data_IF_715123869932
#
_entry.id   IF_715123869932
#
_cell.length_a   1.000
_cell.length_b   1.000
_cell.length_c   1.000
_cell.angle_alpha   90.00
_cell.angle_beta   90.00
_cell.angle_gamma   90.00
#
_symmetry.space_group_name_H-M   'P 1'
#
loop_
_entity.id
_entity.type
_entity.pdbx_description
1 polymer ?
#
# COMPACT_ATOMS: atom_id res chain seq x y z
N UNK A 1 18.80 -40.35 12.93
CA UNK A 1 18.45 -39.26 12.92
C UNK A 1 18.00 -38.70 11.55
N UNK A 2 16.88 -37.49 11.42
CA UNK A 2 16.84 -36.94 10.53
C UNK A 2 17.28 -35.44 10.26
N UNK A 3 18.46 -35.26 10.40
CA UNK A 3 18.85 -34.25 10.30
C UNK A 3 18.75 -33.52 8.70
N UNK A 4 17.61 -33.76 8.05
CA UNK A 4 17.31 -32.40 7.07
C UNK A 4 17.26 -31.02 7.10
N UNK A 5 18.21 -30.25 7.52
CA UNK A 5 18.36 -28.78 6.57
C UNK A 5 17.55 -27.81 7.64
N UNK A 6 18.31 -27.11 8.49
CA UNK A 6 17.77 -25.90 8.82
C UNK A 6 17.73 -24.95 8.01
N UNK A 7 18.02 -24.80 6.69
CA UNK A 7 18.04 -23.86 5.59
C UNK A 7 16.41 -23.59 5.37
N UNK A 8 15.96 -24.36 5.52
CA UNK A 8 14.24 -23.76 5.26
C UNK A 8 13.45 -23.47 6.52
N UNK A 9 13.58 -23.12 7.14
CA UNK A 9 12.65 -21.56 8.25
C UNK A 9 13.27 -21.04 8.00
N UNK A 10 14.29 -19.90 7.63
CA UNK A 10 14.84 -19.09 7.56
C UNK A 10 14.45 -18.37 6.21
N UNK A 11 13.79 -19.44 4.98
CA UNK A 11 13.54 -18.98 3.70
C UNK A 11 11.85 -18.71 4.14
N UNK A 12 11.37 -19.50 4.81
CA UNK A 12 10.01 -19.18 5.45
C UNK A 12 9.60 -17.98 5.78
N UNK A 13 10.52 -17.71 6.97
CA UNK A 13 10.46 -16.32 7.85
C UNK A 13 10.29 -15.34 6.96
N UNK A 14 11.41 -15.34 5.52
CA UNK A 14 11.58 -13.95 4.65
C UNK A 14 10.39 -13.93 3.57
N UNK A 15 9.66 -15.18 3.47
CA UNK A 15 8.41 -15.27 2.81
C UNK A 15 7.29 -14.69 3.22
N UNK A 16 7.13 -15.25 4.83
CA UNK A 16 6.10 -14.02 5.50
C UNK A 16 6.30 -12.85 5.93
N UNK A 17 7.07 -12.44 5.97
CA UNK A 17 7.58 -10.96 5.80
C UNK A 17 7.53 -10.20 4.93
N UNK A 18 7.57 -10.57 3.34
CA UNK A 18 7.52 -10.04 2.31
C UNK A 18 5.77 -10.30 1.99
N UNK A 19 4.99 -11.42 2.43
CA UNK A 19 3.68 -11.50 2.63
C UNK A 19 3.24 -9.77 3.23
N UNK A 20 3.20 -10.25 4.60
CA UNK A 20 3.13 -9.28 5.23
C UNK A 20 3.24 -7.86 5.02
N UNK A 21 5.06 -7.78 4.55
CA UNK A 21 5.49 -6.14 4.58
C UNK A 21 4.60 -5.30 2.69
N UNK A 22 4.39 -6.10 2.00
CA UNK A 22 3.55 -6.15 0.29
C UNK A 22 2.30 -6.32 0.09
N UNK A 23 1.85 -6.99 2.00
CA UNK A 23 -0.06 -7.37 1.77
C UNK A 23 -0.43 -5.94 2.41
N UNK A 24 0.16 -5.55 3.26
CA UNK A 24 -0.34 -4.19 4.02
C UNK A 24 0.01 -3.48 3.95
N UNK A 25 1.41 -3.11 3.18
CA UNK A 25 2.19 -1.37 3.03
C UNK A 25 0.82 -1.16 1.58
N UNK A 26 0.64 -2.21 0.69
CA UNK A 26 0.06 -1.50 -0.17
C UNK A 26 -1.34 -1.26 -0.50
N UNK A 27 -1.83 -2.08 0.72
CA UNK A 27 -3.72 -2.01 1.09
C UNK A 27 -3.26 -0.24 1.50
N UNK A 28 -2.34 -0.30 2.05
CA UNK A 28 -2.28 0.95 2.85
C UNK A 28 -2.22 2.02 2.11
N UNK A 29 -1.08 2.23 1.38
CA UNK A 29 -1.27 3.38 -0.13
C UNK A 29 -2.29 3.28 -0.49
N UNK A 30 -2.89 2.27 -1.16
CA UNK A 30 -4.00 2.76 -1.99
C UNK A 30 -5.15 3.20 -0.85
N UNK A 31 -5.46 2.54 -0.13
CA UNK A 31 -5.85 3.29 1.34
C UNK A 31 -5.74 4.96 1.00
N UNK A 32 -4.41 5.57 2.11
CA UNK A 32 -4.47 7.09 1.77
C UNK A 32 -4.67 7.75 0.53
N UNK A 33 -4.10 6.96 -0.56
CA UNK A 33 -3.78 7.93 -1.88
C UNK A 33 -4.93 8.25 -2.24
N UNK A 34 -5.97 6.89 -2.64
CA UNK A 34 -7.47 7.06 -2.75
C UNK A 34 -8.34 7.57 -2.06
N UNK A 35 -8.40 7.39 -1.06
CA UNK A 35 -8.92 8.16 0.42
C UNK A 35 -9.35 9.51 0.07
N UNK A 36 -7.63 10.21 -0.02
CA UNK A 36 -6.92 11.28 -0.33
C UNK A 36 -7.50 12.10 -1.44
N UNK A 37 -7.28 11.43 -2.17
CA UNK A 37 -7.25 11.96 -4.29
C UNK A 37 -9.25 12.06 -4.06
N UNK A 38 -10.16 11.50 -3.44
CA UNK A 38 -11.05 11.16 -3.14
C UNK A 38 -11.48 12.40 -2.37
N UNK A 39 -11.34 12.81 -1.21
CA UNK A 39 -10.98 13.84 -0.36
C UNK A 39 -10.74 14.90 -1.43
N UNK A 40 -10.37 15.20 -1.83
CA UNK A 40 -9.87 16.28 -2.99
C UNK A 40 -10.55 16.73 -3.52
N UNK A 41 -11.04 15.38 -4.35
CA UNK A 41 -12.37 15.43 -5.60
C UNK A 41 -13.64 15.90 -5.08
N UNK A 42 -13.96 15.22 -3.81
CA UNK A 42 -14.86 15.92 -3.35
C UNK A 42 -15.27 17.13 -2.77
N UNK A 43 -13.56 17.54 -2.28
CA UNK A 43 -13.63 19.08 -2.00
C UNK A 43 -13.72 19.99 -3.26
N UNK A 44 -13.48 19.72 -4.22
CA UNK A 44 -13.65 20.53 -5.50
C UNK A 44 -14.89 20.57 -5.88
N UNK A 45 -16.06 20.09 -5.39
CA UNK A 45 -17.14 19.76 -6.10
C UNK A 45 -18.23 20.62 -5.11
N UNK A 46 -17.60 20.64 -4.12
CA UNK A 46 -17.93 21.72 -2.76
C UNK A 46 -17.36 23.17 -2.89
N UNK A 47 -16.09 23.24 -2.74
CA UNK A 47 -15.60 24.61 -3.15
C UNK A 47 -15.55 25.21 -4.83
N UNK A 48 -16.26 24.59 -5.60
CA UNK A 48 -16.12 24.73 -7.06
C UNK A 48 -14.42 24.32 -7.81
N UNK A 49 -15.03 23.58 -8.84
CA UNK A 49 -13.75 22.87 -9.75
C UNK A 49 -12.35 24.14 -9.69
N UNK A 50 -11.23 23.22 -9.62
CA UNK A 50 -10.04 23.71 -9.45
C UNK A 50 -9.73 24.13 -10.86
N UNK A 51 -10.39 25.53 -11.43
CA UNK A 51 -9.59 26.19 -12.47
C UNK A 51 -8.45 25.79 -13.35
N UNK A 52 -8.32 25.91 -14.71
CA UNK A 52 -7.24 25.86 -15.65
C UNK A 52 -6.28 27.03 -15.04
N UNK A 53 -4.92 26.58 -14.99
CA UNK A 53 -3.70 27.28 -14.06
C UNK A 53 -3.80 28.69 -15.22
N UNK A 54 -4.03 29.90 -15.06
CA UNK A 54 -4.17 30.79 -15.86
C UNK A 54 -2.63 31.46 -16.36
N UNK A 55 -2.92 31.27 -18.20
CA UNK A 55 -2.80 31.42 -19.16
C UNK A 55 -2.49 33.04 -19.04
#
# INVERSE_FOLDING_TARGET
>A
MKDGAPKSRRRAELLTFVILAFGIWPIVAVGVVGGYGFLVWMYQIISGPPGPPGH
#
